data_IF_239119156764
#
_entry.id   IF_239119156764
#
_cell.length_a   1.000
_cell.length_b   1.000
_cell.length_c   1.000
_cell.angle_alpha   90.00
_cell.angle_beta   90.00
_cell.angle_gamma   90.00
#
_symmetry.space_group_name_H-M   'P 1'
#
loop_
_entity.id
_entity.type
_entity.pdbx_description
1 polymer ?
#
# COMPACT_ATOMS: atom_id res chain seq x y z
N UNK A 1 -23.52 33.73 -16.46
CA UNK A 1 -23.90 34.29 -14.77
C UNK A 1 -22.81 33.08 -14.58
N UNK A 2 -22.21 33.82 -13.28
CA UNK A 2 -21.27 33.05 -13.00
C UNK A 2 -21.83 31.81 -11.65
N UNK A 3 -21.59 31.09 -11.81
CA UNK A 3 -21.61 29.42 -11.12
C UNK A 3 -21.32 30.18 -9.53
N UNK A 4 -22.36 29.92 -8.67
CA UNK A 4 -22.50 29.83 -7.02
C UNK A 4 -21.28 28.76 -7.07
N UNK A 5 -20.41 28.65 -6.32
CA UNK A 5 -19.57 27.97 -5.54
C UNK A 5 -19.79 27.60 -4.21
N UNK A 6 -20.22 26.46 -4.07
CA UNK A 6 -20.77 25.83 -2.48
C UNK A 6 -19.16 26.29 -1.56
N UNK A 7 -19.60 26.86 -0.61
CA UNK A 7 -18.28 27.12 0.64
C UNK A 7 -17.36 26.03 0.74
N UNK A 8 -16.02 26.13 0.59
CA UNK A 8 -15.33 24.95 0.72
C UNK A 8 -15.28 24.58 2.18
N UNK A 9 -16.09 24.14 3.01
CA UNK A 9 -16.31 23.35 4.43
C UNK A 9 -15.12 22.75 4.61
N UNK A 10 -13.59 22.78 5.50
CA UNK A 10 -12.94 22.65 5.89
C UNK A 10 -12.80 22.07 6.77
N UNK A 11 -13.05 20.78 7.08
CA UNK A 11 -13.44 19.22 8.08
C UNK A 11 -12.30 18.94 8.40
N UNK A 12 -12.12 19.27 10.10
CA UNK A 12 -10.74 18.97 10.12
C UNK A 12 -10.78 17.17 10.61
N UNK A 13 -11.77 16.28 10.18
CA UNK A 13 -12.37 14.96 10.52
C UNK A 13 -11.21 14.07 9.42
N UNK A 14 -9.86 13.80 10.06
CA UNK A 14 -8.89 12.86 9.59
C UNK A 14 -9.28 11.84 9.18
N UNK A 15 -9.32 11.72 7.77
CA UNK A 15 -9.98 10.44 7.10
C UNK A 15 -9.04 9.66 6.81
N UNK A 16 -8.66 8.83 8.06
CA UNK A 16 -8.01 7.33 8.03
C UNK A 16 -8.43 5.92 8.61
N UNK A 17 -8.01 4.50 8.56
CA UNK A 17 -8.50 3.78 8.78
C UNK A 17 -8.37 3.79 10.32
N UNK A 18 -9.35 3.31 11.41
CA UNK A 18 -9.17 3.47 12.89
C UNK A 18 -7.71 2.14 12.96
N UNK A 19 -6.65 2.78 13.91
CA UNK A 19 -5.82 1.85 14.47
C UNK A 19 -5.54 0.97 15.04
N UNK A 20 -6.59 1.27 16.15
CA UNK A 20 -6.90 0.38 16.83
C UNK A 20 -8.07 -0.85 16.47
N UNK A 21 -8.17 -0.86 15.38
CA UNK A 21 -8.67 -2.03 14.39
C UNK A 21 -8.16 -2.70 13.38
N UNK A 22 -6.82 -2.32 12.91
CA UNK A 22 -6.00 -2.69 11.87
C UNK A 22 -6.06 -4.46 12.22
N UNK A 23 -5.41 -4.31 13.76
CA UNK A 23 -4.48 -5.64 13.72
C UNK A 23 -6.39 -6.56 13.96
N UNK A 24 -7.80 -6.64 14.57
CA UNK A 24 -8.69 -7.11 14.53
C UNK A 24 -9.09 -7.18 12.88
N UNK A 25 -8.85 -6.52 11.54
CA UNK A 25 -9.18 -6.52 10.80
C UNK A 25 -8.41 -7.53 10.00
N UNK A 26 -6.97 -7.59 10.26
CA UNK A 26 -5.98 -8.76 10.02
C UNK A 26 -5.69 -9.84 10.60
N UNK A 27 -6.28 -10.18 12.30
CA UNK A 27 -6.38 -11.79 12.45
C UNK A 27 -7.85 -12.30 12.63
N UNK A 28 -8.85 -11.21 12.48
CA UNK A 28 -10.54 -12.05 12.53
C UNK A 28 -10.76 -11.58 11.03
N UNK A 29 -10.84 -10.46 10.36
CA UNK A 29 -11.56 -9.86 9.10
C UNK A 29 -11.66 -10.40 8.23
N UNK A 30 -9.91 -11.10 7.65
CA UNK A 30 -9.27 -11.96 6.60
C UNK A 30 -9.49 -13.20 6.87
N UNK A 31 -9.80 -14.00 8.09
CA UNK A 31 -10.24 -15.11 8.88
C UNK A 31 -11.75 -16.02 8.31
N UNK A 32 -11.66 -16.70 8.01
CA UNK A 32 -13.13 -17.60 7.60
C UNK A 32 -12.92 -19.41 8.83
N UNK A 33 -14.19 -19.97 8.26
CA UNK A 33 -14.09 -21.40 8.57
C UNK A 33 -12.52 -22.29 7.84
N UNK A 34 -12.07 -21.76 6.43
CA UNK A 34 -11.54 -22.25 5.68
C UNK A 34 -10.03 -22.01 6.53
N UNK A 35 -10.22 -21.10 7.11
CA UNK A 35 -8.77 -19.95 8.10
C UNK A 35 -8.27 -19.20 8.01
N UNK A 36 -7.02 -18.76 7.81
CA UNK A 36 -6.87 -17.25 7.55
C UNK A 36 -6.29 -17.17 6.59
N UNK A 37 -6.65 -15.67 5.88
CA UNK A 37 -6.48 -15.48 4.26
C UNK A 37 -5.05 -14.77 4.04
N UNK A 38 -3.88 -14.91 3.80
CA UNK A 38 -2.54 -14.30 4.36
C UNK A 38 -2.19 -13.46 3.28
N UNK A 39 -2.99 -13.93 1.95
CA UNK A 39 -2.78 -13.04 0.93
C UNK A 39 -2.95 -11.53 1.33
N UNK A 40 -4.08 -11.39 1.69
CA UNK A 40 -5.34 -10.13 2.09
C UNK A 40 -4.96 -9.56 3.21
N UNK A 41 -4.05 -10.06 4.15
CA UNK A 41 -3.71 -9.73 5.28
C UNK A 41 -2.59 -8.79 4.36
N UNK A 42 -1.22 -9.82 3.75
CA UNK A 42 0.11 -9.02 3.24
C UNK A 42 -0.33 -7.68 2.42
N UNK A 43 -1.58 -7.87 1.70
CA UNK A 43 -1.74 -6.25 0.61
C UNK A 43 -2.83 -5.50 1.31
N UNK A 44 -3.26 -5.83 2.90
CA UNK A 44 -3.41 -4.52 3.83
C UNK A 44 -2.01 -3.90 4.88
N UNK A 45 -1.19 -4.85 5.15
CA UNK A 45 0.00 -4.54 5.20
C UNK A 45 0.47 -3.57 4.71
N UNK A 46 0.97 -3.91 3.78
CA UNK A 46 1.42 -3.39 2.66
C UNK A 46 0.77 -1.85 2.69
N UNK A 47 -0.22 -1.64 2.59
CA UNK A 47 -0.92 -0.01 2.53
C UNK A 47 -0.97 0.19 3.79
N UNK A 48 -1.46 -0.16 4.74
CA UNK A 48 -0.86 0.66 6.16
C UNK A 48 -0.02 0.54 6.98
N UNK A 49 0.92 -0.02 6.48
CA UNK A 49 2.66 -0.28 7.78
C UNK A 49 3.72 -0.50 6.56
N UNK A 50 3.24 -0.11 4.93
CA UNK A 50 4.14 0.16 3.91
C UNK A 50 3.93 1.35 3.42
N UNK A 51 2.28 2.02 3.12
CA UNK A 51 2.07 3.23 2.68
C UNK A 51 1.63 3.13 1.82
N UNK A 52 1.80 1.88 0.77
CA UNK A 52 1.36 1.85 -0.68
C UNK A 52 0.15 2.22 -1.20
N UNK A 53 -0.40 2.83 -2.51
CA UNK A 53 -1.11 3.01 -2.81
C UNK A 53 -2.43 1.19 -3.44
N UNK A 54 -3.22 0.98 -3.13
CA UNK A 54 -3.90 0.18 -3.48
C UNK A 54 -3.77 -0.71 -5.00
N UNK A 55 -2.83 0.37 -6.20
CA UNK A 55 -2.67 -0.43 -7.44
C UNK A 55 -1.38 -0.88 -7.35
N UNK A 56 -0.25 -0.05 -6.54
CA UNK A 56 1.01 -0.56 -6.59
C UNK A 56 1.25 -2.23 -6.25
N UNK A 57 0.07 -2.83 -5.09
CA UNK A 57 0.30 -3.96 -4.64
C UNK A 57 0.34 -5.26 -5.95
N UNK A 58 -0.34 -5.12 -7.03
CA UNK A 58 -0.38 -5.73 -8.27
C UNK A 58 0.48 -5.36 -9.15
N UNK A 59 2.03 -4.63 -8.98
CA UNK A 59 3.15 -4.61 -9.90
C UNK A 59 3.98 -5.79 -8.97
N UNK A 60 4.17 -5.62 -8.11
CA UNK A 60 5.14 -6.42 -7.53
C UNK A 60 4.81 -8.21 -7.73
N UNK A 61 6.20 -8.21 -7.97
CA UNK A 61 7.06 -9.75 -8.06
C UNK A 61 7.24 -10.66 -7.43
N UNK A 62 7.41 -12.08 -7.16
CA UNK A 62 7.75 -12.84 -6.28
C UNK A 62 9.30 -12.43 -6.02
N UNK A 63 10.08 -12.10 -6.79
CA UNK A 63 11.17 -11.62 -6.48
C UNK A 63 11.54 -10.18 -5.76
N UNK A 64 10.26 -9.40 -5.96
CA UNK A 64 10.49 -8.23 -4.93
C UNK A 64 10.13 -8.43 -3.55
N UNK A 65 9.83 -9.52 -2.76
CA UNK A 65 9.74 -9.88 -1.28
C UNK A 65 10.72 -10.19 -0.75
N UNK A 66 11.54 -10.09 -0.09
CA UNK A 66 13.21 -11.08 -0.05
C UNK A 66 13.55 -10.53 1.22
N UNK A 67 14.28 -11.45 1.82
CA UNK A 67 14.90 -11.13 3.17
C UNK A 67 15.58 -10.07 3.46
N UNK A 68 15.55 -9.00 4.77
CA UNK A 68 16.72 -8.25 4.09
C UNK A 68 18.55 -8.26 4.42
N UNK A 69 19.07 -7.71 3.48
CA UNK A 69 20.41 -8.11 3.23
C UNK A 69 21.33 -8.06 4.89
N UNK A 70 20.48 -7.55 5.94
CA UNK A 70 21.32 -6.91 7.16
C UNK A 70 20.63 -7.73 8.13
N UNK A 71 19.56 -7.63 7.91
CA UNK A 71 18.29 -7.44 9.18
C UNK A 71 17.64 -9.38 8.73
N UNK A 72 18.19 -10.23 9.31
CA UNK A 72 17.66 -11.73 8.89
C UNK A 72 16.38 -11.93 8.94
N UNK A 73 15.71 -11.28 9.52
CA UNK A 73 13.81 -11.66 10.19
C UNK A 73 12.98 -10.29 9.80
N UNK A 74 13.65 -9.55 9.08
CA UNK A 74 12.75 -8.72 8.05
C UNK A 74 12.65 -8.78 6.79
N UNK A 75 11.66 -8.43 6.22
CA UNK A 75 11.25 -8.44 5.06
C UNK A 75 12.04 -7.30 4.06
N UNK A 76 12.71 -7.13 3.06
CA UNK A 76 12.62 -6.50 2.04
C UNK A 76 11.84 -6.14 0.83
N UNK A 77 11.33 -4.77 0.76
CA UNK A 77 9.93 -5.00 -0.39
C UNK A 77 10.71 -3.84 -1.25
N UNK A 78 10.60 -4.30 -2.59
CA UNK A 78 10.80 -3.22 -3.19
C UNK A 78 9.97 -3.00 -4.76
N UNK A 79 9.59 -2.26 -5.19
CA UNK A 79 8.29 -1.75 -5.90
C UNK A 79 8.85 -0.99 -7.16
N UNK A 80 8.72 -2.15 -7.86
CA UNK A 80 9.24 -1.58 -9.23
C UNK A 80 8.29 -0.74 -10.24
N UNK A 81 8.80 0.19 -10.88
CA UNK A 81 7.97 0.59 -12.31
C UNK A 81 7.64 -0.69 -13.37
N UNK A 82 5.75 -0.38 -13.43
CA UNK A 82 5.62 -1.82 -13.89
C UNK A 82 6.21 -1.67 -15.40
N UNK A 83 6.43 -0.96 -16.13
CA UNK A 83 7.19 -1.18 -17.55
C UNK A 83 8.63 -1.32 -17.16
N UNK A 84 8.95 0.20 -16.84
CA UNK A 84 10.41 0.30 -16.76
C UNK A 84 11.37 0.06 -15.97
N UNK A 85 11.03 -1.05 -14.68
CA UNK A 85 11.52 -1.24 -13.74
C UNK A 85 12.65 -2.50 -14.27
N UNK A 86 13.89 -2.27 -13.38
CA UNK A 86 14.57 -3.44 -13.85
C UNK A 86 13.85 -4.95 -13.87
N UNK A 87 14.07 -5.97 -14.74
CA UNK A 87 14.05 -7.52 -15.06
C UNK A 87 14.32 -8.09 -13.84
N UNK A 88 13.75 -8.89 -13.23
CA UNK A 88 14.25 -10.30 -12.68
C UNK A 88 15.08 -11.02 -13.07
N UNK A 89 14.82 -11.50 -14.71
CA UNK A 89 16.08 -11.48 -14.92
C UNK A 89 16.92 -10.87 -15.69
N UNK A 90 18.48 -10.87 -16.00
CA UNK A 90 19.35 -10.31 -16.68
C UNK A 90 19.47 -9.87 -18.07
N UNK A 91 18.49 -10.56 -18.60
CA UNK A 91 18.45 -10.89 -20.26
C UNK A 91 17.56 -10.01 -20.88
N UNK A 92 16.78 -9.14 -19.97
CA UNK A 92 15.79 -8.02 -20.74
C UNK A 92 16.10 -6.99 -19.87
N UNK A 93 16.34 -5.89 -20.79
CA UNK A 93 16.43 -4.63 -20.37
C UNK A 93 15.45 -3.82 -19.29
N UNK A 94 13.92 -4.14 -19.14
CA UNK A 94 12.83 -3.77 -18.43
C UNK A 94 11.85 -5.00 -18.35
N UNK A 95 10.57 -4.34 -17.05
CA UNK A 95 9.98 -5.32 -16.59
C UNK A 95 8.78 -5.58 -17.80
N UNK A 96 8.78 -4.75 -19.25
CA UNK A 96 7.84 -4.26 -19.84
C UNK A 96 8.07 -5.68 -21.19
N UNK A 97 9.48 -5.43 -21.13
CA UNK A 97 10.57 -6.48 -22.36
C UNK A 97 10.18 -7.85 -21.98
N UNK A 98 10.56 -8.08 -20.70
CA UNK A 98 10.67 -9.49 -19.79
C UNK A 98 9.22 -9.79 -19.66
N UNK A 99 8.27 -9.22 -19.37
CA UNK A 99 6.65 -9.87 -19.44
C UNK A 99 6.05 -10.33 -20.62
N UNK A 100 6.48 -9.46 -21.94
CA UNK A 100 6.14 -9.85 -23.29
C UNK A 100 6.87 -10.83 -23.61
N UNK A 101 8.16 -11.37 -23.49
CA UNK A 101 8.98 -12.40 -23.78
C UNK A 101 8.56 -14.03 -23.00
N UNK A 102 8.47 -14.03 -21.50
CA UNK A 102 8.31 -14.85 -20.86
C UNK A 102 6.71 -15.46 -20.91
N UNK A 103 5.82 -13.93 -21.25
CA UNK A 103 4.96 -14.37 -20.46
C UNK A 103 3.58 -14.14 -21.69
N UNK A 104 1.72 -14.71 -20.98
CA UNK A 104 1.14 -13.87 -22.00
C UNK A 104 0.98 -12.53 -21.44
N UNK A 105 1.18 -11.97 -20.27
CA UNK A 105 0.42 -10.64 -19.83
C UNK A 105 1.50 -9.11 -20.25
N UNK A 106 1.23 -8.38 -20.61
CA UNK A 106 1.59 -6.61 -20.16
C UNK A 106 1.84 -6.52 -19.35
N UNK A 107 2.67 -5.44 -19.40
CA UNK A 107 2.76 -4.31 -17.59
C UNK A 107 0.90 -4.25 -17.42
N UNK A 108 0.93 -4.64 -16.17
CA UNK A 108 -0.47 -4.25 -15.39
C UNK A 108 -1.48 -2.56 -15.66
N UNK A 109 -0.50 -1.88 -15.48
CA UNK A 109 -0.78 -0.34 -16.37
C UNK A 109 -1.46 0.15 -17.50
N UNK A 110 -0.59 -0.90 -18.96
CA UNK A 110 -1.23 -1.26 -20.03
C UNK A 110 -1.91 -1.81 -20.49
N UNK A 111 -3.10 -2.84 -19.64
CA UNK A 111 -4.39 -2.87 -19.84
C UNK A 111 -5.48 -1.26 -19.49
N UNK A 112 -6.35 -1.77 -20.42
CA UNK A 112 -7.54 -0.64 -20.56
C UNK A 112 -8.44 -0.67 -19.09
N UNK A 113 -8.86 0.39 -19.02
CA UNK A 113 -9.66 0.26 -17.70
C UNK A 113 -10.65 -0.53 -17.05
N UNK A 114 -11.46 -1.33 -18.49
CA UNK A 114 -12.31 -2.14 -18.45
C UNK A 114 -11.93 -3.71 -18.40
N UNK A 115 -10.41 -3.98 -18.87
CA UNK A 115 -9.78 -5.27 -18.28
C UNK A 115 -9.38 -5.80 -16.67
N UNK A 116 -9.71 -6.82 -16.51
CA UNK A 116 -9.54 -7.48 -14.85
C UNK A 116 -8.09 -7.29 -14.23
N UNK A 117 -7.47 -7.23 -15.29
CA UNK A 117 -6.28 -7.17 -14.94
C UNK A 117 -5.81 -5.71 -15.02
N UNK A 118 -6.18 -4.49 -14.89
CA UNK A 118 -5.95 -3.53 -14.98
C UNK A 118 -4.94 -3.03 -13.67
N UNK A 119 -4.30 -2.14 -13.53
CA UNK A 119 -3.99 -1.69 -11.76
C UNK A 119 -3.08 -0.61 -12.51
N UNK A 120 -3.14 0.75 -12.15
CA UNK A 120 -2.56 2.12 -12.76
C UNK A 120 -1.43 2.35 -12.10
N UNK A 121 -0.29 3.16 -12.88
CA UNK A 121 0.76 3.79 -12.18
C UNK A 121 0.46 5.50 -11.83
N UNK A 122 0.59 6.07 -10.54
CA UNK A 122 0.32 6.75 -10.33
C UNK A 122 1.81 7.76 -10.42
N UNK A 123 2.70 7.62 -11.03
CA UNK A 123 3.69 8.23 -10.94
C UNK A 123 5.02 8.28 -9.53
N UNK A 124 4.76 7.48 -8.73
CA UNK A 124 5.51 7.13 -7.72
C UNK A 124 6.85 7.59 -7.69
N UNK A 125 7.38 8.21 -6.59
CA UNK A 125 8.84 8.21 -6.55
C UNK A 125 9.70 7.47 -6.24
N UNK A 126 10.44 7.31 -7.64
CA UNK A 126 11.68 5.88 -7.88
C UNK A 126 12.33 6.60 -6.58
N UNK A 127 13.05 5.52 -6.36
CA UNK A 127 14.23 5.93 -5.12
C UNK A 127 15.75 5.30 -5.91
N UNK A 128 15.73 4.49 -6.77
CA UNK A 128 16.99 3.79 -7.30
C UNK A 128 16.81 3.73 -8.79
N UNK A 129 18.09 3.59 -9.46
CA UNK A 129 18.31 3.92 -10.93
C UNK A 129 17.97 2.66 -11.71
N UNK A 130 17.60 1.75 -10.59
CA UNK A 130 17.18 0.38 -11.17
C UNK A 130 15.24 0.29 -11.34
N UNK A 131 15.06 1.43 -11.25
CA UNK A 131 13.52 1.93 -11.12
C UNK A 131 12.51 1.59 -10.17
N UNK A 132 13.05 1.00 -8.65
CA UNK A 132 11.96 0.69 -7.71
C UNK A 132 12.24 2.32 -6.61
N UNK A 133 10.81 1.86 -5.72
CA UNK A 133 11.50 2.28 -4.47
C UNK A 133 11.03 1.36 -3.09
N UNK A 134 11.60 1.34 -2.19
CA UNK A 134 11.85 0.37 -1.30
C UNK A 134 10.53 0.99 -0.22
N UNK A 135 10.09 -0.24 0.29
CA UNK A 135 8.95 0.11 1.22
C UNK A 135 9.58 0.49 2.61
N UNK A 136 9.37 1.41 3.51
CA UNK A 136 9.51 1.45 4.60
C UNK A 136 8.24 1.12 5.84
N UNK A 137 8.62 0.19 6.28
CA UNK A 137 7.77 -0.21 7.71
C UNK A 137 7.51 0.81 8.81
N UNK A 138 6.37 1.22 9.13
CA UNK A 138 6.34 2.27 10.53
C UNK A 138 5.27 1.24 10.73
N UNK A 139 5.04 1.02 12.22
CA UNK A 139 6.54 0.98 12.48
C UNK A 139 7.57 -0.31 12.08
N UNK A 140 9.13 -0.26 12.50
CA UNK A 140 10.12 -1.23 11.34
C UNK A 140 9.70 -2.66 12.14
N UNK A 141 9.13 -2.78 13.37
CA UNK A 141 8.95 -4.10 13.81
C UNK A 141 8.02 -5.13 12.60
N UNK A 142 7.02 -3.94 11.43
CA UNK A 142 5.93 -5.05 11.25
C UNK A 142 6.47 -5.45 9.79
N UNK A 143 8.12 -5.12 9.41
CA UNK A 143 8.84 -5.62 8.25
C UNK A 143 9.04 -7.11 8.67
N UNK A 144 8.68 -7.58 10.12
CA UNK A 144 8.89 -8.78 10.21
C UNK A 144 8.03 -9.79 10.50
N UNK A 145 6.94 -8.70 11.25
CA UNK A 145 5.22 -9.48 10.94
C UNK A 145 5.13 -9.87 9.76
N UNK A 146 5.46 -9.05 8.72
CA UNK A 146 5.57 -9.16 7.49
C UNK A 146 5.83 -10.39 6.62
N UNK A 147 6.91 -10.85 6.93
CA UNK A 147 8.18 -11.93 6.74
C UNK A 147 7.25 -13.07 6.80
N UNK A 148 6.93 -12.66 8.33
CA UNK A 148 6.02 -14.66 8.90
C UNK A 148 4.95 -14.55 8.08
N UNK A 149 4.48 -13.76 7.95
CA UNK A 149 2.97 -13.72 6.85
C UNK A 149 3.53 -14.27 5.45
N UNK A 150 4.24 -13.65 4.98
CA UNK A 150 4.76 -13.82 3.76
C UNK A 150 5.30 -15.27 3.43
N UNK A 151 6.17 -15.53 4.14
CA UNK A 151 6.15 -17.33 4.29
C UNK A 151 5.25 -18.19 4.13
N UNK A 152 3.85 -17.78 5.26
CA UNK A 152 3.01 -18.51 5.61
C UNK A 152 1.85 -18.84 3.91
N UNK A 153 1.88 -17.18 3.19
CA UNK A 153 1.44 -17.24 1.96
C UNK A 153 1.97 -17.90 1.30
N UNK A 154 3.32 -18.16 1.05
CA UNK A 154 4.19 -18.73 -0.01
C UNK A 154 4.04 -20.45 0.02
N UNK A 155 4.06 -20.69 1.07
CA UNK A 155 3.64 -22.35 1.96
C UNK A 155 2.19 -23.02 1.59
N UNK A 156 1.38 -21.72 1.76
CA UNK A 156 0.18 -22.55 1.77
C UNK A 156 -0.93 -21.82 1.37
N UNK A 157 -1.09 -20.58 0.47
CA UNK A 157 -1.80 -20.27 -0.66
C UNK A 157 -1.51 -19.85 -1.75
N UNK A 158 -0.12 -19.45 -1.93
CA UNK A 158 0.25 -19.32 -3.13
C UNK A 158 0.20 -20.42 -3.99
N UNK A 159 -0.39 -20.40 -5.37
CA UNK A 159 -0.59 -21.34 -6.32
C UNK A 159 0.31 -20.84 -7.30
N UNK A 160 0.50 -22.07 -8.01
CA UNK A 160 1.70 -21.53 -9.25
C UNK A 160 0.46 -22.02 -10.29
N UNK A 161 0.51 -21.15 -11.28
CA UNK A 161 -0.52 -21.02 -12.37
C UNK A 161 -0.24 -22.28 -13.54
N UNK A 162 -1.24 -23.42 -13.24
CA UNK A 162 -0.82 -24.32 -14.22
C UNK A 162 -0.40 -24.59 -15.90
N UNK A 163 -0.75 -23.45 -16.69
CA UNK A 163 -1.56 -22.94 -17.90
C UNK A 163 -0.68 -22.07 -18.35
N UNK A 164 0.18 -21.02 -17.51
CA UNK A 164 0.81 -19.85 -18.14
C UNK A 164 1.31 -19.20 -16.88
N UNK A 165 3.12 -19.41 -17.20
CA UNK A 165 3.73 -18.74 -15.82
C UNK A 165 3.53 -17.28 -15.97
N UNK A 166 3.94 -16.75 -14.89
CA UNK A 166 3.48 -15.19 -14.62
C UNK A 166 4.68 -14.85 -12.95
N UNK A 167 5.18 -13.79 -12.94
CA UNK A 167 5.89 -13.22 -11.98
C UNK A 167 5.08 -13.03 -10.81
N UNK A 168 3.84 -12.30 -11.27
CA UNK A 168 3.35 -11.60 -9.80
C UNK A 168 3.20 -11.97 -8.20
N UNK A 169 3.18 -11.34 -7.49
CA UNK A 169 3.38 -12.29 -6.39
C UNK A 169 2.40 -12.40 -6.05
N UNK A 170 1.31 -12.14 -5.88
CA UNK A 170 -0.33 -12.76 -5.50
C UNK A 170 -1.19 -12.75 -6.41
N UNK A 171 -1.73 -14.05 -5.89
CA UNK A 171 -2.28 -15.58 -7.03
C UNK A 171 -3.82 -15.42 -6.42
N UNK A 172 -4.82 -15.57 -7.40
CA UNK A 172 -6.12 -16.17 -7.20
C UNK A 172 -6.03 -18.21 -6.66
N UNK A 173 -6.95 -18.33 -6.41
CA UNK A 173 -6.99 -19.93 -5.95
C UNK A 173 -6.51 -20.78 -7.41
N UNK A 174 -7.06 -20.34 -8.51
CA UNK A 174 -6.58 -20.96 -9.76
C UNK A 174 -5.17 -20.86 -10.16
N UNK A 175 -4.29 -20.01 -9.38
CA UNK A 175 -2.55 -19.70 -9.69
C UNK A 175 -2.79 -18.53 -10.34
N UNK A 176 -3.68 -18.20 -11.74
CA UNK A 176 -3.47 -16.76 -12.31
C UNK A 176 -3.10 -15.66 -11.52
N UNK A 177 -2.94 -14.13 -12.19
CA UNK A 177 -2.70 -13.24 -10.92
C UNK A 177 -4.13 -12.81 -10.91
N UNK A 178 -3.82 -12.24 -9.44
CA UNK A 178 -4.78 -11.57 -8.51
C UNK A 178 -5.49 -9.87 -9.26
N UNK A 179 -6.45 -9.90 -8.80
CA UNK A 179 -6.91 -8.33 -9.80
C UNK A 179 -7.53 -7.42 -8.58
N UNK A 180 -7.43 -5.96 -8.58
CA UNK A 180 -7.73 -5.20 -8.02
C UNK A 180 -9.19 -5.37 -7.28
N UNK A 181 -9.98 -5.16 -8.35
CA UNK A 181 -11.92 -5.74 -8.24
C UNK A 181 -11.70 -7.17 -7.08
N UNK A 182 -11.23 -7.81 -6.85
CA UNK A 182 -11.19 -9.08 -5.84
C UNK A 182 -10.83 -8.60 -4.76
N UNK A 183 -9.18 -7.43 -4.65
CA UNK A 183 -8.98 -7.57 -3.32
C UNK A 183 -10.05 -6.50 -2.41
N UNK A 184 -10.49 -5.55 -3.66
CA UNK A 184 -11.64 -4.43 -3.09
C UNK A 184 -12.49 -5.19 -2.54
N UNK A 185 -13.67 -5.83 -2.98
CA UNK A 185 -14.31 -7.10 -2.31
C UNK A 185 -13.94 -8.02 -0.72
N UNK A 186 -12.73 -8.43 -1.15
CA UNK A 186 -12.32 -9.05 0.16
C UNK A 186 -12.15 -8.44 1.52
N UNK A 187 -11.67 -6.89 0.80
CA UNK A 187 -11.04 -6.13 1.69
C UNK A 187 -12.46 -5.37 2.49
N UNK A 188 -13.58 -4.74 1.88
CA UNK A 188 -14.55 -4.68 2.13
C UNK A 188 -15.75 -5.42 2.96
N UNK A 189 -15.43 -7.02 2.66
CA UNK A 189 -16.20 -7.60 3.48
C UNK A 189 -15.58 -8.49 4.82
N UNK A 190 -14.40 -7.85 4.72
CA UNK A 190 -13.31 -8.12 6.33
C UNK A 190 -13.55 -7.18 7.11
N UNK A 191 -13.67 -5.75 6.79
CA UNK A 191 -14.23 -4.71 7.30
C UNK A 191 -15.74 -4.54 7.71
N UNK A 192 -16.60 -5.02 7.12
CA UNK A 192 -17.98 -5.37 7.43
C UNK A 192 -17.96 -6.58 8.55
N UNK A 193 -17.02 -7.64 8.59
CA UNK A 193 -16.67 -8.85 9.33
C UNK A 193 -16.65 -8.28 10.68
N UNK A 194 -15.58 -7.28 11.01
CA UNK A 194 -15.16 -6.66 12.31
C UNK A 194 -16.31 -5.44 12.67
N UNK A 195 -17.47 -5.51 12.58
CA UNK A 195 -18.64 -4.28 12.87
C UNK A 195 -18.26 -2.86 12.27
N UNK A 196 -17.44 -2.64 11.12
CA UNK A 196 -16.94 -1.56 10.19
C UNK A 196 -17.77 -1.17 9.76
N UNK A 197 -18.55 -0.28 9.32
CA UNK A 197 -18.99 0.20 8.10
C UNK A 197 -18.26 0.65 7.07
N UNK A 198 -17.75 -0.13 6.11
CA UNK A 198 -17.07 0.00 4.71
C UNK A 198 -17.23 1.05 4.05
N UNK A 199 -17.04 2.43 4.29
CA UNK A 199 -17.11 3.61 2.97
C UNK A 199 -15.98 4.72 3.64
N UNK A 200 -15.77 5.75 2.39
CA UNK A 200 -14.75 6.65 2.41
C UNK A 200 -14.92 7.72 3.24
N UNK A 201 -16.05 8.10 3.99
CA UNK A 201 -16.23 9.05 4.99
C UNK A 201 -15.82 8.29 6.48
N UNK A 202 -15.47 7.44 6.46
CA UNK A 202 -14.87 6.86 8.03
C UNK A 202 -13.47 6.04 7.79
N UNK A 203 -13.12 6.53 6.67
CA UNK A 203 -11.41 6.05 6.40
C UNK A 203 -11.42 4.46 6.39
N UNK A 204 -12.38 3.71 6.34
CA UNK A 204 -12.38 2.37 6.50
C UNK A 204 -12.49 1.38 4.82
N UNK A 205 -12.30 2.33 3.67
CA UNK A 205 -12.00 1.74 2.92
C UNK A 205 -10.51 1.45 2.61
N UNK A 206 -9.96 0.72 1.52
CA UNK A 206 -9.09 0.08 1.33
C UNK A 206 -7.63 1.44 1.18
N UNK A 207 -7.93 2.60 0.94
CA UNK A 207 -7.21 3.85 0.63
C UNK A 207 -6.79 4.27 2.14
N UNK A 208 -7.91 3.97 2.70
CA UNK A 208 -7.68 4.89 4.35
C UNK A 208 -6.55 4.13 5.14
N UNK A 209 -5.86 3.08 4.76
CA UNK A 209 -4.74 2.47 5.33
C UNK A 209 -3.65 3.05 5.22
N UNK A 210 -3.37 3.81 3.78
CA UNK A 210 -2.68 4.50 3.60
C UNK A 210 -2.92 5.99 4.10
N UNK A 211 -3.69 6.70 4.43
CA UNK A 211 -3.85 7.77 4.97
C UNK A 211 -3.47 7.22 6.70
N UNK A 212 -3.96 6.12 7.10
CA UNK A 212 -2.85 5.61 8.42
C UNK A 212 -1.94 6.01 8.55
N UNK A 213 -0.78 5.09 7.91
CA UNK A 213 0.39 5.23 7.63
C UNK A 213 0.91 6.80 7.43
N UNK A 214 0.23 7.23 6.52
CA UNK A 214 0.60 9.05 6.75
C UNK A 214 0.65 10.05 7.56
N UNK A 215 -0.40 9.70 8.66
CA UNK A 215 -0.65 10.40 9.90
C UNK A 215 0.29 9.82 10.84
N UNK A 216 0.46 8.40 11.04
CA UNK A 216 1.62 7.66 12.11
C UNK A 216 3.04 8.32 11.65
N UNK A 217 3.06 8.69 10.41
CA UNK A 217 4.52 9.13 10.30
C UNK A 217 4.51 10.49 10.61
N UNK A 218 3.64 11.69 10.10
CA UNK A 218 3.65 12.58 11.07
C UNK A 218 3.52 12.79 12.80
N UNK A 219 2.85 11.34 13.16
CA UNK A 219 2.88 11.72 14.66
C UNK A 219 4.00 11.59 15.01
N UNK A 220 5.33 9.93 14.70
CA UNK A 220 6.32 9.90 14.83
C UNK A 220 7.34 11.06 14.77
N UNK A 221 7.28 12.27 14.53
CA UNK A 221 7.79 13.57 13.65
C UNK A 221 8.93 13.44 12.89
N UNK A 222 8.10 12.56 11.64
CA UNK A 222 8.64 12.79 10.58
C UNK A 222 8.30 13.95 9.82
N UNK A 223 9.58 14.69 9.01
CA UNK A 223 9.51 15.92 8.80
C UNK A 223 8.49 15.58 7.07
N UNK A 224 8.37 16.92 6.59
CA UNK A 224 6.90 16.85 4.97
C UNK A 224 8.48 15.97 4.10
N UNK A 225 9.92 15.78 4.08
CA UNK A 225 10.37 14.90 3.51
C UNK A 225 10.66 13.52 3.58
N UNK A 226 10.39 13.30 4.98
CA UNK A 226 10.18 12.04 5.58
C UNK A 226 9.45 11.47 4.73
N UNK A 227 8.41 12.49 5.24
CA UNK A 227 6.63 11.74 4.90
C UNK A 227 7.03 11.76 3.11
N UNK A 228 7.22 12.78 2.33
CA UNK A 228 7.16 12.43 1.28
C UNK A 228 8.14 11.35 0.42
N UNK A 229 8.70 10.69 1.16
CA UNK A 229 9.65 9.65 0.51
C UNK A 229 9.15 7.92 0.62
N UNK A 230 8.82 8.24 2.67
CA UNK A 230 8.41 7.17 3.05
C UNK A 230 6.56 6.91 2.03
N UNK A 231 6.09 7.64 1.75
CA UNK A 231 4.87 7.77 0.98
C UNK A 231 4.87 7.34 -0.15
N UNK A 232 6.20 7.73 -0.65
CA UNK A 232 7.09 7.24 -2.41
C UNK A 232 5.68 8.17 -3.34
N UNK A 233 5.91 10.08 -2.65
CA UNK A 233 5.43 10.84 -3.45
C UNK A 233 6.34 11.72 -4.43
N UNK A 234 5.69 11.97 -5.84
CA UNK A 234 6.53 12.38 -6.33
C UNK A 234 6.70 14.00 -6.63
N UNK A 235 5.31 14.37 -5.97
CA UNK A 235 5.01 15.86 -5.50
C UNK A 235 4.74 15.79 -3.88
N UNK A 236 5.87 17.13 -3.26
CA UNK A 236 5.52 17.28 -1.77
C UNK A 236 4.12 18.14 -1.68
N UNK A 237 3.69 17.87 -1.72
CA UNK A 237 1.90 18.52 -1.63
C UNK A 237 0.78 17.37 -1.66
N UNK A 238 1.52 16.15 -1.58
CA UNK A 238 0.13 15.37 -1.71
C UNK A 238 0.97 14.61 -0.46
N UNK A 239 1.70 15.37 0.79
CA UNK A 239 2.37 15.46 1.65
C UNK A 239 1.27 16.15 2.95
N UNK A 240 0.90 17.37 2.33
CA UNK A 240 -0.16 18.40 2.70
C UNK A 240 -1.37 17.95 3.58
N UNK A 241 -1.96 16.81 3.11
CA UNK A 241 -2.97 16.09 3.73
C UNK A 241 -2.98 15.31 5.02
N UNK A 242 -1.33 15.41 5.40
CA UNK A 242 -1.20 14.61 6.76
C UNK A 242 -0.32 15.57 7.60
N UNK A 243 -0.02 16.52 7.28
CA UNK A 243 0.88 17.98 8.23
C UNK A 243 0.59 18.83 8.35
N UNK A 244 -0.68 19.51 7.82
CA UNK A 244 -1.77 20.30 8.20
C UNK A 244 -2.15 20.47 9.46
N UNK A 245 -1.29 21.31 10.16
CA UNK A 245 -2.16 21.26 11.69
C UNK A 245 -3.68 21.64 11.71
N UNK A 246 -4.73 21.27 12.59
CA UNK A 246 -6.06 21.10 12.72
C UNK A 246 -6.17 22.85 13.94
N UNK A 247 -6.85 22.87 13.98
CA UNK A 247 -7.35 24.41 14.62
C UNK A 247 -6.86 24.35 16.24
N UNK A 248 -7.11 22.74 17.41
CA UNK A 248 -6.51 22.64 18.30
C UNK A 248 -4.67 22.57 18.09
N UNK A 249 -4.22 21.95 17.16
CA UNK A 249 -2.60 21.54 17.14
C UNK A 249 -2.56 23.32 17.05
N UNK A 250 -2.92 24.26 16.28
CA UNK A 250 -2.31 25.59 16.31
C UNK A 250 -2.56 25.97 17.21
N UNK A 251 -3.72 26.11 18.45
CA UNK A 251 -3.73 26.81 19.56
C UNK A 251 -2.94 26.07 20.39
N UNK A 252 -2.46 25.12 20.78
CA UNK A 252 -1.62 24.50 21.77
C UNK A 252 -0.28 24.58 21.22
N UNK A 253 0.18 25.08 19.91
CA UNK A 253 1.48 26.08 19.99
C UNK A 253 1.31 27.33 20.26
N UNK A 254 0.40 27.98 19.81
CA UNK A 254 -0.12 29.23 20.66
C UNK A 254 -0.21 29.40 21.52
N UNK A 255 -0.36 28.80 22.66
CA UNK A 255 -0.09 28.51 23.93
C UNK A 255 0.80 28.48 24.30
N UNK A 256 1.72 27.97 24.07
CA UNK A 256 2.99 27.40 24.39
C UNK A 256 4.31 28.44 24.13
N UNK A 257 4.07 29.18 23.25
CA UNK A 257 4.60 30.19 23.04
C UNK A 257 4.48 31.38 23.93
N UNK A 258 3.79 31.38 24.42
CA UNK A 258 3.47 32.46 25.77
C UNK A 258 3.77 32.11 27.15
N UNK A 259 4.64 30.58 27.32
CA UNK A 259 5.32 30.68 28.23
C UNK A 259 6.85 30.61 28.38
N UNK A 260 7.45 31.00 27.19
CA UNK A 260 8.99 31.02 27.32
C UNK A 260 9.30 32.65 27.27
N UNK A 261 8.52 33.54 27.58
CA UNK A 261 8.13 35.23 27.17
C UNK A 261 8.08 35.99 28.99
N UNK A 262 7.96 34.95 29.89
CA UNK A 262 7.20 35.26 30.92
C UNK A 262 7.87 35.14 32.63
#
# INVERSE_FOLDING_TARGET
MAGYRDPKIDNDKVVKFPDDMVDVLLQEGFSNSGGVNYKYQLMTMLMNYGGLRKSELFHLYVSDITVHPERRDEALVRVYHPEYGKSPLPDYKNRREYLLAETQYKPRNSYPLSERLHAGWKGALLTSSAGFFEVIFNPPSMAKTFLAVWVKYLKYQRMEPAASFHPFAFTKKDGGPETLKNFQRAHKRAVEKIGLVCKKEFGTTEHGHRHAYGYRARKFGLSRVEIQKSMHHRSPDSCLVYIKPTNEDIREIMRGVADEDA
#
